data_IF_605948806878
#
_entry.id   IF_605948806878
#
_cell.length_a   1.000
_cell.length_b   1.000
_cell.length_c   1.000
_cell.angle_alpha   90.00
_cell.angle_beta   90.00
_cell.angle_gamma   90.00
#
_symmetry.space_group_name_H-M   'P 1'
#
loop_
_entity.id
_entity.type
_entity.pdbx_description
1 polymer ?
#
# COMPACT_ATOMS: atom_id res chain seq x y z
N UNK A 1 27.36 -89.04 0.14
CA UNK A 1 28.41 -89.19 0.90
C UNK A 1 27.84 -89.49 2.54
N UNK A 2 28.68 -90.76 3.04
CA UNK A 2 28.36 -91.30 4.00
C UNK A 2 29.26 -91.67 4.77
N UNK A 3 29.63 -91.85 6.03
CA UNK A 3 31.09 -92.52 6.42
C UNK A 3 31.21 -93.94 6.35
N UNK A 4 32.31 -94.45 6.31
CA UNK A 4 32.44 -96.00 6.16
C UNK A 4 31.66 -96.96 7.15
N UNK A 5 30.51 -97.54 6.51
CA UNK A 5 29.26 -98.45 7.11
C UNK A 5 29.51 -99.48 6.89
N UNK A 6 30.81 -100.37 7.29
CA UNK A 6 31.03 -101.81 7.32
C UNK A 6 31.66 -102.30 8.70
N UNK A 7 31.81 -103.62 8.21
CA UNK A 7 32.11 -104.52 9.90
C UNK A 7 33.69 -104.41 10.20
N UNK A 8 34.05 -103.57 9.28
CA UNK A 8 35.55 -103.05 9.55
C UNK A 8 36.18 -101.74 10.31
N UNK A 9 34.85 -100.63 10.36
CA UNK A 9 34.41 -99.18 10.57
C UNK A 9 35.16 -99.34 12.16
N UNK A 10 35.73 -98.58 12.67
CA UNK A 10 35.63 -98.12 14.69
C UNK A 10 35.22 -97.11 14.88
N UNK A 11 34.10 -96.52 15.95
CA UNK A 11 33.26 -95.69 16.09
C UNK A 11 34.24 -94.56 16.49
N UNK A 12 35.26 -94.57 16.97
CA UNK A 12 36.60 -93.44 17.16
C UNK A 12 37.20 -92.91 16.25
N UNK A 13 37.57 -91.82 15.89
CA UNK A 13 38.75 -91.89 14.53
C UNK A 13 39.65 -92.45 15.31
N UNK A 14 40.55 -93.12 14.73
CA UNK A 14 41.83 -92.94 14.98
C UNK A 14 42.74 -91.58 15.62
N UNK A 15 43.84 -91.55 16.27
CA UNK A 15 44.21 -90.60 16.19
C UNK A 15 45.34 -90.30 14.86
N UNK A 16 45.81 -89.32 14.58
CA UNK A 16 46.00 -88.69 13.15
C UNK A 16 47.63 -88.82 13.36
N UNK A 17 48.42 -90.14 12.60
CA UNK A 17 49.95 -90.48 12.57
C UNK A 17 50.98 -89.11 12.24
N UNK A 18 51.95 -89.12 12.64
CA UNK A 18 52.83 -87.94 12.91
C UNK A 18 53.14 -88.07 11.08
N UNK A 19 53.28 -86.53 10.77
CA UNK A 19 53.80 -86.67 9.29
C UNK A 19 54.95 -87.10 9.03
N UNK A 20 54.88 -88.07 8.01
CA UNK A 20 56.15 -88.70 7.11
C UNK A 20 56.97 -88.08 6.47
N UNK A 21 56.42 -86.86 5.75
CA UNK A 21 57.44 -86.06 4.70
C UNK A 21 56.92 -84.65 4.87
N UNK A 22 57.76 -83.82 5.21
CA UNK A 22 57.71 -82.11 5.02
C UNK A 22 57.57 -81.63 3.52
N UNK A 23 57.97 -82.76 2.58
CA UNK A 23 57.68 -82.05 1.09
C UNK A 23 56.71 -82.64 0.39
N UNK A 24 55.71 -81.94 -0.41
CA UNK A 24 54.36 -83.09 -1.12
C UNK A 24 54.72 -84.12 -2.20
N UNK A 25 53.80 -84.97 -1.79
CA UNK A 25 53.99 -86.50 -2.58
C UNK A 25 52.82 -86.69 -2.99
N UNK A 26 52.71 -87.35 -4.31
CA UNK A 26 52.01 -87.48 -5.26
C UNK A 26 51.37 -89.34 -5.54
N UNK A 27 50.65 -89.80 -5.39
CA UNK A 27 50.14 -91.12 -6.08
C UNK A 27 51.07 -91.32 -7.19
N UNK A 28 51.27 -92.48 -7.24
CA UNK A 28 52.38 -93.43 -8.36
C UNK A 28 52.18 -94.66 -8.41
N UNK A 29 51.99 -95.18 -9.76
CA UNK A 29 51.59 -96.91 -9.93
C UNK A 29 52.95 -97.57 -9.42
N UNK A 30 54.41 -96.97 -8.92
CA UNK A 30 54.94 -97.92 -8.55
C UNK A 30 55.98 -97.82 -9.98
N UNK A 31 56.99 -98.39 -9.66
CA UNK A 31 57.81 -99.29 -10.77
C UNK A 31 59.12 -99.10 -10.24
N UNK A 32 60.27 -99.92 -10.97
CA UNK A 32 61.76 -100.20 -10.71
C UNK A 32 61.87 -100.82 -9.21
N UNK A 33 60.50 -101.64 -8.53
CA UNK A 33 61.13 -102.25 -7.33
C UNK A 33 60.32 -101.22 -6.32
N UNK A 34 59.76 -100.35 -6.53
CA UNK A 34 58.97 -99.46 -5.69
C UNK A 34 57.60 -99.74 -5.87
N UNK A 35 56.70 -100.23 -4.37
CA UNK A 35 55.63 -100.90 -4.74
C UNK A 35 54.34 -99.17 -5.13
N UNK A 36 53.35 -99.61 -5.92
CA UNK A 36 52.21 -98.45 -5.93
C UNK A 36 52.16 -98.15 -4.13
N UNK A 37 51.64 -96.57 -4.71
CA UNK A 37 51.14 -95.45 -3.61
C UNK A 37 49.59 -96.24 -2.99
N UNK A 38 49.88 -96.35 -1.10
CA UNK A 38 48.43 -97.48 -1.21
C UNK A 38 48.09 -95.70 0.16
N UNK A 39 47.18 -95.29 -0.24
CA UNK A 39 45.91 -94.27 0.72
C UNK A 39 46.32 -95.07 2.19
N UNK A 40 46.33 -94.55 2.93
CA UNK A 40 46.27 -94.98 4.34
C UNK A 40 45.04 -94.91 4.92
N UNK A 41 44.74 -95.10 6.00
CA UNK A 41 43.24 -94.76 7.08
C UNK A 41 43.51 -93.28 7.11
N UNK A 42 44.93 -92.81 7.53
CA UNK A 42 44.68 -91.39 7.74
C UNK A 42 43.73 -90.24 6.84
N UNK A 43 44.54 -91.19 5.32
CA UNK A 43 43.75 -90.06 3.97
C UNK A 43 42.53 -90.30 4.13
N UNK A 44 42.18 -91.44 3.65
CA UNK A 44 40.62 -91.61 3.88
C UNK A 44 39.54 -91.24 5.04
N UNK A 45 40.10 -91.12 6.39
CA UNK A 45 39.48 -90.46 7.12
C UNK A 45 39.52 -89.34 7.04
N UNK A 46 40.43 -88.50 6.64
CA UNK A 46 40.52 -87.03 6.52
C UNK A 46 39.13 -86.84 5.62
N UNK A 47 39.75 -87.36 4.42
CA UNK A 47 39.05 -86.69 2.90
C UNK A 47 37.23 -86.89 3.31
N UNK A 48 36.58 -88.03 4.03
CA UNK A 48 36.01 -88.50 4.82
C UNK A 48 35.19 -86.91 5.52
N UNK A 49 35.77 -86.96 6.77
CA UNK A 49 35.59 -86.26 7.76
C UNK A 49 35.13 -84.66 6.88
N UNK A 50 36.38 -83.91 5.91
CA UNK A 50 35.97 -83.00 5.36
C UNK A 50 34.70 -83.25 4.62
N UNK A 51 34.64 -84.31 3.76
CA UNK A 51 33.06 -84.18 2.44
C UNK A 51 32.33 -84.04 3.64
N UNK A 52 32.20 -84.76 5.07
CA UNK A 52 30.89 -85.03 5.82
C UNK A 52 30.67 -83.50 6.39
N UNK A 53 31.62 -82.74 6.66
CA UNK A 53 31.66 -81.68 7.33
C UNK A 53 31.10 -80.36 6.41
N UNK A 54 31.24 -80.54 5.06
CA UNK A 54 30.46 -79.85 4.25
C UNK A 54 28.90 -79.94 4.41
N UNK A 55 28.72 -81.12 4.50
CA UNK A 55 26.91 -81.82 4.88
C UNK A 55 26.67 -81.13 6.25
N UNK A 56 27.54 -81.13 7.12
CA UNK A 56 27.18 -80.91 8.83
C UNK A 56 26.93 -79.04 8.58
N UNK A 57 27.80 -78.32 8.11
CA UNK A 57 27.74 -76.92 7.30
C UNK A 57 26.41 -76.58 6.42
N UNK A 58 26.51 -77.32 5.55
CA UNK A 58 24.54 -77.16 4.76
C UNK A 58 23.13 -77.66 5.89
N UNK A 59 23.62 -78.25 7.35
CA UNK A 59 22.60 -78.68 7.78
C UNK A 59 22.07 -79.79 7.19
N UNK A 60 23.36 -80.90 6.42
CA UNK A 60 22.11 -81.81 5.34
C UNK A 60 22.51 -83.13 6.52
N UNK A 61 22.04 -83.76 6.20
CA UNK A 61 22.17 -85.42 7.46
C UNK A 61 23.09 -86.40 6.11
N UNK A 62 23.94 -87.09 6.72
CA UNK A 62 24.46 -87.71 5.34
C UNK A 62 23.69 -89.16 5.47
N UNK A 63 23.18 -89.89 4.06
CA UNK A 63 22.66 -90.52 3.32
C UNK A 63 23.44 -91.58 2.56
N UNK A 64 23.24 -92.88 2.72
CA UNK A 64 24.25 -94.08 1.86
C UNK A 64 23.22 -94.34 0.42
N UNK A 65 22.13 -93.61 0.58
CA UNK A 65 21.31 -94.11 -0.56
C UNK A 65 21.42 -92.94 -1.61
N UNK A 66 22.09 -91.85 -1.39
CA UNK A 66 21.88 -90.68 -2.10
C UNK A 66 23.40 -90.58 -2.01
N UNK A 67 23.69 -90.15 -4.00
CA UNK A 67 24.91 -89.70 -4.34
C UNK A 67 25.06 -88.51 -4.87
N UNK A 68 24.32 -87.00 -4.68
CA UNK A 68 24.55 -85.82 -5.11
C UNK A 68 24.88 -85.22 -3.30
N UNK A 69 24.69 -85.36 -2.71
CA UNK A 69 24.67 -84.68 -1.53
C UNK A 69 25.53 -83.45 -1.03
N UNK A 70 27.45 -83.45 -1.58
CA UNK A 70 27.94 -82.80 -1.64
C UNK A 70 27.29 -81.68 -2.20
N UNK A 71 27.33 -82.09 -3.56
CA UNK A 71 26.60 -80.74 -4.62
C UNK A 71 25.07 -80.21 -3.77
N UNK A 72 24.74 -80.79 -3.22
CA UNK A 72 23.65 -80.48 -2.51
C UNK A 72 23.57 -79.38 -1.98
N UNK A 73 24.33 -79.68 -0.76
CA UNK A 73 25.48 -78.79 0.49
C UNK A 73 26.37 -77.65 -0.13
N UNK A 74 26.92 -77.53 -1.22
CA UNK A 74 27.41 -76.57 -2.11
C UNK A 74 26.54 -75.62 -2.67
N UNK A 75 25.28 -75.72 -3.47
CA UNK A 75 24.30 -75.28 -3.41
C UNK A 75 23.51 -74.74 -2.12
N UNK A 76 23.15 -75.12 -1.24
CA UNK A 76 22.74 -74.54 -0.21
C UNK A 76 23.92 -73.40 0.70
N UNK A 77 25.02 -73.84 0.72
CA UNK A 77 25.98 -73.05 1.40
C UNK A 77 26.70 -71.55 0.63
N UNK A 78 26.20 -71.60 -0.91
CA UNK A 78 26.71 -70.77 -1.86
C UNK A 78 25.54 -70.34 -2.61
N UNK A 79 24.60 -70.54 -2.49
CA UNK A 79 23.60 -69.97 -3.08
C UNK A 79 22.22 -69.12 -2.22
N UNK A 80 22.79 -69.38 -1.05
CA UNK A 80 22.11 -68.57 0.40
C UNK A 80 23.10 -67.17 0.06
N UNK A 81 22.53 -66.59 -1.13
CA UNK A 81 21.94 -65.29 -1.28
C UNK A 81 20.30 -65.38 -0.92
N UNK A 82 19.49 -66.57 -0.68
CA UNK A 82 18.17 -66.86 -0.07
C UNK A 82 17.45 -66.16 0.63
N UNK A 83 16.71 -64.92 -0.06
CA UNK A 83 16.46 -64.34 0.53
C UNK A 83 16.38 -62.55 -0.35
N UNK A 84 16.30 -61.71 0.17
CA UNK A 84 16.24 -60.27 -0.45
C UNK A 84 17.61 -60.15 -1.33
N UNK A 85 18.70 -60.53 -1.00
CA UNK A 85 19.95 -60.73 -1.76
C UNK A 85 19.91 -61.18 -3.16
N UNK A 86 19.21 -62.62 -3.28
CA UNK A 86 18.52 -63.46 -4.47
C UNK A 86 18.05 -62.57 -4.89
N UNK A 87 16.78 -61.79 -4.73
CA UNK A 87 16.05 -61.06 -5.44
C UNK A 87 17.05 -59.92 -6.07
N UNK A 88 18.02 -59.06 -5.20
CA UNK A 88 18.56 -58.36 -6.31
C UNK A 88 19.53 -58.94 -6.98
N UNK A 89 19.94 -60.22 -7.08
CA UNK A 89 20.51 -60.39 -8.16
C UNK A 89 20.01 -61.03 -9.49
N UNK A 90 19.19 -61.16 -9.12
CA UNK A 90 17.82 -61.71 -10.53
C UNK A 90 17.27 -60.79 -11.27
N UNK A 91 18.01 -59.70 -10.45
CA UNK A 91 17.19 -58.02 -11.66
C UNK A 91 18.32 -57.72 -12.63
N UNK A 92 17.67 -58.11 -13.45
CA UNK A 92 18.40 -57.38 -14.93
C UNK A 92 18.59 -56.05 -15.05
N UNK A 93 19.50 -55.23 -14.88
CA UNK A 93 19.92 -53.53 -14.61
C UNK A 93 19.24 -53.06 -15.82
N UNK A 94 18.76 -51.94 -15.90
CA UNK A 94 17.89 -51.23 -16.51
C UNK A 94 18.11 -49.32 -16.26
N UNK A 95 18.57 -48.98 -17.59
CA UNK A 95 18.65 -47.32 -17.35
C UNK A 95 17.40 -46.59 -16.93
N UNK A 96 17.44 -45.71 -15.66
CA UNK A 96 16.59 -44.66 -15.07
C UNK A 96 15.30 -45.83 -14.21
N UNK A 97 16.07 -46.87 -13.95
CA UNK A 97 15.05 -47.87 -12.92
C UNK A 97 15.18 -47.51 -11.59
N UNK A 98 14.32 -48.02 -10.50
CA UNK A 98 14.83 -48.00 -9.21
C UNK A 98 14.25 -49.58 -8.64
N UNK A 99 15.04 -50.45 -8.40
CA UNK A 99 15.17 -51.78 -7.67
C UNK A 99 13.88 -51.52 -6.37
N UNK A 100 12.36 -52.20 -6.13
CA UNK A 100 11.65 -51.90 -5.07
C UNK A 100 11.39 -53.59 -4.65
N UNK A 101 11.10 -53.98 -3.80
CA UNK A 101 10.34 -55.59 -3.47
C UNK A 101 8.66 -55.22 -3.48
N UNK A 102 8.14 -56.29 -4.14
CA UNK A 102 7.01 -56.46 -4.56
C UNK A 102 6.35 -58.00 -3.58
N UNK A 103 7.29 -58.16 -3.32
CA UNK A 103 7.11 -59.40 -1.72
C UNK A 103 7.90 -59.78 -1.57
N UNK A 104 7.75 -60.64 -0.46
CA UNK A 104 8.85 -61.48 0.36
C UNK A 104 10.23 -61.83 -0.74
N UNK A 105 11.17 -61.46 -0.35
CA UNK A 105 12.20 -61.85 -1.80
C UNK A 105 12.11 -61.84 -2.74
N UNK A 106 11.17 -61.26 -3.12
CA UNK A 106 11.41 -60.97 -4.87
C UNK A 106 11.14 -59.39 -5.05
N UNK A 107 12.01 -58.87 -5.97
CA UNK A 107 12.35 -57.60 -6.82
C UNK A 107 12.29 -57.42 -7.86
N UNK A 108 11.44 -55.96 -8.48
CA UNK A 108 11.09 -55.79 -9.70
C UNK A 108 12.09 -54.48 -9.55
N UNK A 109 12.09 -53.94 -10.69
CA UNK A 109 12.35 -52.52 -11.09
C UNK A 109 11.06 -51.56 -12.03
N UNK A 110 11.14 -50.31 -11.18
CA UNK A 110 10.16 -49.59 -11.45
C UNK A 110 10.31 -48.62 -12.34
N UNK A 111 10.47 -47.56 -13.54
CA UNK A 111 11.09 -46.63 -14.03
C UNK A 111 10.55 -45.45 -13.19
N UNK A 112 12.48 -44.33 -13.68
CA UNK A 112 12.06 -43.00 -12.53
C UNK A 112 11.63 -41.98 -13.57
N UNK A 113 10.51 -41.38 -13.54
CA UNK A 113 10.83 -40.35 -14.34
C UNK A 113 12.01 -39.49 -14.24
N UNK A 114 12.23 -38.24 -15.70
CA UNK A 114 13.54 -37.32 -15.37
C UNK A 114 12.89 -36.51 -13.87
N UNK A 115 12.08 -36.18 -13.65
CA UNK A 115 12.03 -35.31 -12.23
C UNK A 115 12.58 -35.89 -11.07
N UNK A 116 12.03 -37.01 -10.89
CA UNK A 116 12.32 -38.34 -9.25
C UNK A 116 14.36 -38.31 -10.00
N UNK A 117 14.69 -38.82 -11.22
CA UNK A 117 16.11 -38.93 -11.02
C UNK A 117 16.62 -37.70 -10.67
N UNK A 118 15.77 -36.29 -11.30
CA UNK A 118 16.52 -35.09 -10.54
C UNK A 118 16.85 -34.63 -9.11
N UNK A 119 15.88 -35.87 -8.51
CA UNK A 119 15.52 -35.47 -7.22
C UNK A 119 16.53 -36.63 -5.86
N UNK A 120 16.81 -37.61 -7.02
CA UNK A 120 17.46 -38.80 -5.99
C UNK A 120 19.16 -38.21 -6.34
N UNK A 121 19.77 -38.13 -5.18
CA UNK A 121 21.35 -38.00 -5.03
C UNK A 121 21.75 -36.37 -4.93
N UNK A 122 20.55 -35.38 -4.76
CA UNK A 122 21.01 -34.23 -4.25
C UNK A 122 21.45 -34.34 -2.53
N UNK A 123 23.02 -33.62 -2.15
CA UNK A 123 23.91 -33.47 -1.68
C UNK A 123 22.91 -32.48 -0.29
N UNK A 124 22.49 -31.65 -0.83
CA UNK A 124 22.01 -30.49 -0.04
C UNK A 124 20.27 -30.63 -0.18
N UNK A 125 19.70 -29.71 1.38
CA UNK A 125 18.53 -29.25 1.22
C UNK A 125 18.24 -28.42 -0.19
N UNK A 126 19.14 -27.28 0.17
CA UNK A 126 18.75 -26.37 -1.42
C UNK A 126 18.38 -27.06 -2.52
N UNK A 127 19.16 -27.81 -2.79
CA UNK A 127 19.31 -28.38 -4.07
C UNK A 127 18.16 -29.39 -4.54
N UNK A 128 17.62 -30.08 -3.45
CA UNK A 128 16.28 -30.84 -2.87
C UNK A 128 14.95 -29.77 -3.86
N UNK A 129 15.30 -28.75 -2.76
CA UNK A 129 14.17 -27.85 -2.74
C UNK A 129 13.76 -27.48 -4.17
N UNK A 130 14.97 -26.65 -4.96
CA UNK A 130 14.95 -26.24 -6.20
C UNK A 130 14.31 -27.20 -7.64
N UNK A 131 15.12 -28.82 -7.36
CA UNK A 131 14.74 -29.34 -7.81
C UNK A 131 13.03 -29.72 -8.01
N UNK A 132 12.69 -29.87 -6.69
CA UNK A 132 10.76 -29.90 -6.38
C UNK A 132 10.13 -28.39 -7.46
N UNK A 133 10.98 -27.67 -7.27
CA UNK A 133 10.08 -26.15 -7.94
C UNK A 133 9.13 -25.51 -7.03
N UNK A 134 9.23 -26.07 -6.00
CA UNK A 134 7.85 -25.29 -4.89
C UNK A 134 8.65 -24.57 -4.00
N UNK A 135 9.82 -24.60 -3.87
CA UNK A 135 10.66 -23.15 -3.08
C UNK A 135 11.39 -22.39 -4.46
N UNK A 136 10.90 -21.44 -5.17
CA UNK A 136 12.04 -20.29 -5.87
C UNK A 136 12.78 -19.66 -4.97
N UNK A 137 14.01 -19.92 -5.05
CA UNK A 137 14.58 -19.13 -4.21
C UNK A 137 15.23 -17.86 -4.72
N UNK A 138 14.81 -17.34 -6.07
CA UNK A 138 15.27 -16.43 -6.85
C UNK A 138 14.12 -16.33 -8.07
N UNK A 139 13.07 -14.90 -7.96
CA UNK A 139 12.67 -14.53 -8.27
C UNK A 139 11.50 -15.40 -9.50
N UNK A 140 10.27 -14.94 -10.09
CA UNK A 140 9.32 -16.06 -10.77
C UNK A 140 8.06 -15.45 -11.41
N UNK A 141 7.73 -16.30 -12.08
CA UNK A 141 6.11 -15.71 -12.84
C UNK A 141 5.41 -16.88 -12.32
N UNK A 142 4.33 -16.52 -11.77
CA UNK A 142 2.93 -17.21 -11.50
C UNK A 142 1.83 -17.14 -12.50
N UNK A 143 1.24 -18.26 -13.39
CA UNK A 143 0.54 -17.99 -13.86
C UNK A 143 -0.89 -17.70 -13.19
N UNK A 144 -1.15 -17.55 -12.33
CA UNK A 144 -2.44 -17.62 -11.31
C UNK A 144 -2.22 -16.67 -10.44
N UNK A 145 -3.40 -16.40 -9.55
CA UNK A 145 -3.44 -15.31 -8.44
C UNK A 145 -2.46 -15.87 -7.44
N UNK A 146 -1.87 -15.06 -6.79
CA UNK A 146 -1.38 -14.93 -5.00
C UNK A 146 -1.92 -14.68 -4.38
N UNK A 147 -2.46 -16.09 -3.36
CA UNK A 147 -3.23 -15.80 -2.30
C UNK A 147 -2.24 -15.77 -0.83
N UNK A 148 -2.95 -14.62 -0.01
CA UNK A 148 -2.17 -14.51 1.26
C UNK A 148 -3.00 -14.85 2.22
N UNK A 149 -3.20 -15.85 3.28
CA UNK A 149 -4.26 -15.33 4.72
C UNK A 149 -3.72 -14.29 5.44
N UNK A 150 -2.59 -14.10 6.18
CA UNK A 150 -1.50 -13.54 6.61
C UNK A 150 -1.74 -12.32 6.69
N UNK A 151 -2.21 -11.94 8.10
CA UNK A 151 -2.39 -10.57 8.05
C UNK A 151 -1.53 -9.39 7.64
N UNK A 152 -0.22 -9.73 8.26
CA UNK A 152 1.26 -9.03 7.25
C UNK A 152 1.56 -9.70 5.81
N UNK A 153 1.13 -9.56 4.42
CA UNK A 153 0.56 -10.43 3.60
C UNK A 153 1.81 -10.19 2.44
N UNK A 154 1.92 -9.13 2.23
CA UNK A 154 3.31 -9.08 1.18
C UNK A 154 4.33 -7.80 2.01
N UNK A 155 5.98 -8.34 1.57
CA UNK A 155 6.84 -6.95 2.06
C UNK A 155 7.91 -6.88 1.15
N UNK A 156 8.36 -5.60 0.82
CA UNK A 156 9.03 -5.24 -0.70
C UNK A 156 9.89 -3.91 1.22
N UNK A 157 11.13 -4.68 0.46
CA UNK A 157 12.37 -4.33 1.53
C UNK A 157 14.05 -3.92 1.13
N UNK A 158 14.65 -3.04 2.27
CA UNK A 158 15.62 -3.12 1.97
C UNK A 158 16.75 -3.81 3.66
N UNK A 159 17.81 -3.67 3.90
CA UNK A 159 18.33 -3.14 5.00
C UNK A 159 17.62 -2.08 6.01
N UNK A 160 17.03 -1.31 5.64
CA UNK A 160 17.11 0.30 6.33
C UNK A 160 15.43 0.35 6.73
N UNK A 161 14.72 -0.19 5.81
CA UNK A 161 13.19 -0.60 5.37
C UNK A 161 12.39 -1.48 4.93
N UNK A 162 11.14 -1.67 5.11
CA UNK A 162 10.06 -2.72 4.72
C UNK A 162 8.93 -1.89 4.78
N UNK A 163 8.45 -1.77 3.38
CA UNK A 163 7.14 -1.93 3.63
C UNK A 163 6.14 -3.19 3.71
N UNK A 164 5.06 -2.88 4.61
CA UNK A 164 4.18 -4.16 4.36
C UNK A 164 3.10 -4.07 4.14
N UNK A 165 2.56 -4.60 3.19
CA UNK A 165 0.65 -4.72 2.54
C UNK A 165 0.43 -5.51 4.15
N UNK A 166 -0.52 -4.94 4.29
CA UNK A 166 -0.91 -5.48 5.64
C UNK A 166 -2.69 -5.13 5.62
N UNK A 167 -3.26 -6.88 5.65
CA UNK A 167 -4.92 -6.57 5.50
C UNK A 167 -5.41 -7.03 7.25
N UNK A 168 -5.27 -5.60 7.85
CA UNK A 168 -5.69 -5.83 9.25
C UNK A 168 -7.22 -5.39 9.76
N UNK A 169 -7.81 -6.47 10.30
CA UNK A 169 -9.57 -5.99 10.35
C UNK A 169 -10.29 -5.78 9.39
N UNK A 170 -10.98 -4.95 9.05
CA UNK A 170 -11.95 -4.45 8.19
C UNK A 170 -10.57 -3.38 7.19
N UNK A 171 -9.37 -3.33 7.15
CA UNK A 171 -8.39 -2.62 6.44
C UNK A 171 -7.66 -2.92 5.13
N UNK A 172 -6.98 -2.34 4.84
CA UNK A 172 -5.64 -2.51 3.86
C UNK A 172 -5.11 -1.69 4.16
N UNK A 173 -3.38 -1.50 4.47
CA UNK A 173 -2.78 -0.56 5.06
C UNK A 173 -1.56 -0.97 4.12
N UNK A 174 -0.92 -0.01 3.91
CA UNK A 174 0.61 0.60 3.73
C UNK A 174 1.30 0.83 4.89
N UNK A 175 2.19 -0.14 5.49
CA UNK A 175 3.21 0.20 6.89
C UNK A 175 4.47 0.02 6.52
N UNK A 176 5.06 1.11 6.72
CA UNK A 176 6.30 0.97 6.22
C UNK A 176 7.28 0.30 8.19
N UNK A 177 8.04 -0.57 8.34
CA UNK A 177 8.93 -0.68 9.46
C UNK A 177 9.61 0.49 10.14
N UNK A 178 10.15 0.47 10.88
CA UNK A 178 11.22 0.88 12.04
C UNK A 178 12.35 1.37 11.10
N UNK A 179 13.28 2.11 11.35
CA UNK A 179 14.78 2.06 10.21
C UNK A 179 15.45 1.17 10.92
N UNK A 180 16.52 0.55 9.72
CA UNK A 180 16.93 -0.43 10.19
C UNK A 180 16.56 -2.13 10.45
N UNK A 181 15.13 -2.27 10.34
CA UNK A 181 14.02 -3.49 10.23
C UNK A 181 13.88 -3.67 9.06
N UNK A 182 13.95 -3.56 8.04
CA UNK A 182 13.55 -3.64 6.54
C UNK A 182 13.02 -4.86 6.93
N UNK A 183 13.69 -6.23 6.42
CA UNK A 183 13.84 -7.89 6.55
C UNK A 183 12.53 -8.00 7.64
N UNK A 184 13.07 -8.30 8.58
CA UNK A 184 12.52 -9.07 9.90
C UNK A 184 11.75 -7.62 11.03
N UNK A 185 11.89 -6.42 10.56
CA UNK A 185 11.26 -5.79 11.41
C UNK A 185 9.48 -5.82 11.57
N UNK A 186 9.36 -5.25 12.45
CA UNK A 186 7.82 -5.66 12.54
C UNK A 186 6.92 -4.52 12.45
N UNK A 187 5.75 -4.24 12.28
CA UNK A 187 5.28 -2.83 11.34
C UNK A 187 5.65 -1.40 12.45
N UNK A 188 5.90 -0.50 11.39
CA UNK A 188 5.82 0.58 12.41
C UNK A 188 4.63 1.79 12.48
N UNK A 189 5.01 2.12 13.40
CA UNK A 189 4.00 3.46 13.70
C UNK A 189 3.34 4.22 13.14
N UNK A 190 3.50 4.04 11.97
CA UNK A 190 3.21 4.76 10.68
C UNK A 190 1.53 4.47 9.86
N UNK A 191 0.75 5.21 9.26
CA UNK A 191 -0.10 4.85 8.82
C UNK A 191 -0.44 5.98 7.38
N UNK A 192 0.74 5.93 6.75
CA UNK A 192 0.52 6.66 5.63
C UNK A 192 -0.48 6.43 4.51
N UNK A 193 -0.76 5.27 4.22
CA UNK A 193 -2.39 4.68 3.16
C UNK A 193 -2.89 3.61 3.73
N UNK A 194 -4.47 3.98 3.83
CA UNK A 194 -5.43 2.66 4.43
C UNK A 194 -6.66 2.92 3.48
N UNK A 195 -6.65 1.65 3.53
CA UNK A 195 -8.34 1.66 2.59
C UNK A 195 -9.17 0.96 3.84
N UNK A 196 -10.44 1.23 3.66
CA UNK A 196 -11.34 0.50 4.47
C UNK A 196 -12.11 -0.20 3.47
N UNK A 197 -12.08 -1.54 3.80
CA UNK A 197 -12.79 -2.58 2.70
C UNK A 197 -14.07 -3.02 3.09
N UNK A 198 -14.46 -2.08 3.93
CA UNK A 198 -16.08 -2.30 3.71
C UNK A 198 -16.75 -1.01 3.13
N UNK A 199 -16.09 0.29 3.43
CA UNK A 199 -16.57 1.28 2.80
C UNK A 199 -16.00 1.84 1.53
N UNK A 200 -14.33 1.50 1.03
CA UNK A 200 -13.99 1.65 0.54
C UNK A 200 -12.98 3.64 0.65
N UNK A 201 -13.34 3.92 1.52
CA UNK A 201 -12.56 4.67 1.96
C UNK A 201 -11.14 4.98 2.54
N UNK A 202 -10.55 5.97 1.67
CA UNK A 202 -9.10 6.10 1.45
C UNK A 202 -9.06 7.30 2.28
N UNK A 203 -7.78 6.56 3.81
CA UNK A 203 -7.52 7.75 4.31
C UNK A 203 -5.93 7.60 4.48
N UNK A 204 -5.28 9.20 4.37
CA UNK A 204 -3.72 9.23 4.37
C UNK A 204 -3.53 10.34 5.45
N UNK A 205 -3.37 9.84 6.55
CA UNK A 205 -3.13 10.60 7.97
C UNK A 205 -2.15 11.47 8.23
N UNK A 206 -0.80 11.75 6.81
CA UNK A 206 0.52 11.99 6.52
C UNK A 206 0.54 13.04 5.60
N UNK A 207 1.11 13.66 5.83
CA UNK A 207 1.13 15.14 4.34
C UNK A 207 1.43 13.92 2.82
N UNK A 208 0.43 14.41 2.36
CA UNK A 208 0.25 14.34 0.56
C UNK A 208 0.78 15.25 -0.08
N UNK A 209 2.01 15.16 -0.99
CA UNK A 209 2.53 16.16 -1.67
C UNK A 209 2.07 15.72 -3.34
N UNK A 210 0.93 16.85 -4.00
CA UNK A 210 0.53 16.18 -5.37
C UNK A 210 1.22 16.75 -6.24
N UNK A 211 2.21 16.44 -7.59
CA UNK A 211 3.02 16.84 -8.79
C UNK A 211 1.78 16.92 -9.55
N UNK A 212 2.14 17.66 -10.59
CA UNK A 212 1.40 17.87 -11.97
C UNK A 212 -0.25 18.42 -12.00
N UNK A 213 -0.82 18.89 -10.59
CA UNK A 213 -2.14 19.49 -10.08
C UNK A 213 -2.88 18.53 -9.88
N UNK A 214 -4.15 18.46 -9.04
CA UNK A 214 -5.00 17.96 -8.81
C UNK A 214 -6.51 18.25 -9.19
N UNK A 215 -6.59 17.46 -9.12
CA UNK A 215 -8.48 17.26 -9.78
C UNK A 215 -9.48 16.40 -8.73
N UNK A 216 -10.68 17.53 -8.13
CA UNK A 216 -11.04 16.73 -6.92
C UNK A 216 -12.44 17.25 -8.00
N UNK A 217 -13.12 15.51 -8.50
CA UNK A 217 -14.52 14.73 -8.95
C UNK A 217 -15.15 15.53 -7.72
N UNK A 218 -16.08 16.66 -7.46
CA UNK A 218 -16.63 16.77 -5.96
C UNK A 218 -16.85 17.94 -5.32
N UNK A 219 -17.32 18.14 -3.88
CA UNK A 219 -17.23 19.15 -3.77
C UNK A 219 -15.84 18.89 -2.54
N UNK A 220 -14.95 19.86 -2.02
CA UNK A 220 -13.59 19.72 -1.15
C UNK A 220 -13.99 20.52 0.21
N UNK A 221 -13.81 20.07 0.89
CA UNK A 221 -14.03 20.32 2.53
C UNK A 221 -13.03 20.52 3.39
N UNK A 222 -12.16 21.78 3.52
CA UNK A 222 -11.04 21.74 4.56
C UNK A 222 -11.14 21.61 6.17
N UNK A 223 -10.82 20.52 7.24
CA UNK A 223 -11.14 20.50 7.68
C UNK A 223 -12.53 20.18 8.21
N UNK A 224 -13.15 19.54 7.46
CA UNK A 224 -14.40 19.50 7.48
C UNK A 224 -15.05 18.36 5.91
N UNK A 225 -16.27 18.04 6.60
CA UNK A 225 -17.35 17.49 5.27
C UNK A 225 -17.95 18.49 4.84
N UNK A 226 -17.85 18.74 3.38
CA UNK A 226 -18.37 19.65 2.43
C UNK A 226 -19.97 19.52 2.86
N UNK A 227 -21.12 20.50 3.11
CA UNK A 227 -21.98 20.84 3.10
C UNK A 227 -22.95 21.70 1.91
N UNK A 228 -21.70 21.98 1.39
CA UNK A 228 -22.23 23.14 0.07
C UNK A 228 -22.56 22.47 -1.28
N UNK A 229 -22.36 21.35 -1.10
CA UNK A 229 -22.61 19.96 -2.56
C UNK A 229 -21.71 20.50 -3.59
N UNK A 230 -21.69 19.86 -4.58
CA UNK A 230 -20.87 19.73 -5.52
C UNK A 230 -19.85 21.11 -5.90
N UNK A 231 -19.34 21.14 -6.70
CA UNK A 231 -18.05 22.65 -7.14
C UNK A 231 -18.42 23.16 -6.14
N UNK A 232 -17.92 23.20 -4.82
CA UNK A 232 -17.89 24.09 -3.94
C UNK A 232 -16.52 23.60 -2.93
N UNK A 233 -15.58 24.31 -2.13
CA UNK A 233 -14.18 24.44 -1.31
C UNK A 233 -15.26 25.16 0.22
N UNK A 234 -15.72 24.41 0.73
CA UNK A 234 -15.52 24.81 2.40
C UNK A 234 -14.13 25.07 3.25
N UNK A 235 -14.41 26.04 4.48
CA UNK A 235 -13.19 26.60 5.17
C UNK A 235 -13.60 26.31 6.27
N UNK A 236 -12.95 24.91 7.45
CA UNK A 236 -12.80 25.64 9.04
C UNK A 236 -14.54 24.62 9.66
N UNK A 237 -15.42 24.80 9.05
CA UNK A 237 -17.25 24.39 8.79
C UNK A 237 -17.80 24.16 7.57
N UNK A 238 -18.65 23.41 7.58
CA UNK A 238 -19.41 22.69 6.46
C UNK A 238 -19.85 23.61 5.88
N UNK A 239 -20.12 24.33 5.82
CA UNK A 239 -21.34 25.57 5.19
C UNK A 239 -20.96 27.27 4.80
N UNK A 240 -20.00 27.45 5.33
CA UNK A 240 -19.20 28.48 4.88
C UNK A 240 -17.71 28.05 3.90
N UNK A 241 -17.79 29.45 2.63
CA UNK A 241 -16.82 28.84 1.24
C UNK A 241 -17.53 29.61 -0.08
N UNK A 242 -16.83 28.83 -0.82
CA UNK A 242 -16.99 28.91 -2.41
C UNK A 242 -18.07 28.28 -2.98
N UNK A 243 -18.69 28.56 -3.62
CA UNK A 243 -19.75 27.82 -4.84
C UNK A 243 -19.55 28.43 -5.86
N UNK A 244 -19.59 26.91 -7.24
CA UNK A 244 -19.91 27.96 -8.75
C UNK A 244 -21.53 27.28 -8.65
N UNK A 245 -21.82 28.32 -9.13
CA UNK A 245 -23.68 27.91 -9.51
C UNK A 245 -24.29 28.04 -10.71
N UNK A 246 -22.87 27.70 -11.57
CA UNK A 246 -22.99 28.28 -13.11
C UNK A 246 -21.63 28.46 -13.65
N UNK A 247 -21.64 28.36 -15.26
CA UNK A 247 -20.71 29.36 -15.82
C UNK A 247 -20.57 30.67 -15.74
N UNK A 248 -19.17 30.86 -15.18
CA UNK A 248 -18.70 32.32 -14.88
C UNK A 248 -19.40 32.89 -13.97
N UNK A 249 -20.39 32.30 -12.70
CA UNK A 249 -20.85 32.38 -11.15
C UNK A 249 -20.30 32.09 -10.24
N UNK A 250 -19.48 32.59 -9.40
CA UNK A 250 -18.69 31.99 -7.79
C UNK A 250 -19.81 32.97 -7.19
N UNK A 251 -19.95 32.32 -6.30
CA UNK A 251 -20.84 32.97 -5.22
C UNK A 251 -20.24 32.18 -3.85
N UNK A 252 -19.95 32.92 -2.97
CA UNK A 252 -19.41 33.27 -1.41
C UNK A 252 -20.56 33.03 -0.39
N UNK A 253 -20.39 31.66 0.46
CA UNK A 253 -21.57 31.20 1.13
C UNK A 253 -20.68 31.92 3.10
N UNK A 254 -21.18 32.15 3.86
CA UNK A 254 -21.20 32.09 5.21
C UNK A 254 -22.71 31.46 6.03
N UNK A 255 -22.39 30.56 6.63
CA UNK A 255 -23.13 30.09 7.48
C UNK A 255 -24.42 29.08 6.44
N UNK A 256 -24.23 29.19 5.43
CA UNK A 256 -24.86 28.16 4.68
C UNK A 256 -26.06 30.12 3.94
N UNK A 257 -25.69 30.92 3.91
CA UNK A 257 -25.88 32.42 3.61
C UNK A 257 -25.21 32.85 2.38
N UNK A 258 -26.18 32.62 0.82
CA UNK A 258 -25.46 33.70 -0.04
C UNK A 258 -24.89 35.08 0.54
N UNK A 259 -24.40 35.40 0.73
CA UNK A 259 -23.91 36.89 1.13
C UNK A 259 -22.76 37.82 -0.30
N UNK A 260 -22.13 37.05 -1.47
CA UNK A 260 -21.73 37.55 -2.11
C UNK A 260 -21.64 36.71 -3.89
N UNK A 261 -21.69 37.57 -4.61
CA UNK A 261 -21.66 36.98 -6.19
C UNK A 261 -20.32 37.47 -6.89
N UNK A 262 -19.21 36.88 -7.47
CA UNK A 262 -19.11 37.06 -8.36
C UNK A 262 -19.39 36.83 -9.88
N UNK A 263 -19.50 37.86 -11.03
CA UNK A 263 -19.74 37.64 -12.22
C UNK A 263 -19.32 38.31 -13.20
N UNK A 264 -19.08 37.67 -14.70
CA UNK A 264 -18.34 38.50 -15.49
C UNK A 264 -17.86 40.09 -15.65
N UNK A 265 -19.27 40.27 -15.45
CA UNK A 265 -19.72 41.98 -15.74
C UNK A 265 -19.72 42.87 -14.30
N UNK A 266 -20.09 41.92 -12.98
CA UNK A 266 -19.93 43.03 -12.07
C UNK A 266 -19.80 41.91 -10.97
N UNK A 267 -19.80 42.23 -9.70
CA UNK A 267 -19.96 41.86 -7.92
C UNK A 267 -21.30 42.25 -7.46
N UNK A 268 -21.98 41.60 -7.43
CA UNK A 268 -23.30 41.31 -6.73
C UNK A 268 -22.89 41.04 -4.98
N UNK A 269 -23.73 42.10 -3.98
CA UNK A 269 -24.03 41.95 -2.71
C UNK A 269 -25.29 41.79 -2.57
N UNK A 270 -25.15 40.69 -1.70
CA UNK A 270 -26.89 40.33 -1.37
C UNK A 270 -26.93 40.34 0.01
N UNK A 271 -25.85 41.61 0.61
CA UNK A 271 -26.19 41.86 2.05
C UNK A 271 -25.62 42.99 2.09
N UNK A 272 -25.85 44.11 3.22
CA UNK A 272 -24.88 44.81 3.68
C UNK A 272 -23.21 44.91 3.46
N UNK A 273 -22.91 46.15 2.63
CA UNK A 273 -21.48 46.15 2.70
C UNK A 273 -20.84 47.03 3.62
N UNK A 274 -20.50 46.60 4.74
CA UNK A 274 -19.50 47.29 5.56
C UNK A 274 -18.19 48.10 5.39
N UNK A 275 -17.67 49.34 4.90
CA UNK A 275 -16.74 50.01 4.51
C UNK A 275 -16.46 50.66 5.74
N UNK A 276 -14.92 50.63 6.38
CA UNK A 276 -14.39 51.26 7.27
C UNK A 276 -13.62 52.47 6.66
N UNK A 277 -13.18 52.17 5.10
CA UNK A 277 -12.72 53.63 4.58
C UNK A 277 -14.02 54.22 3.61
N UNK A 278 -13.12 54.63 3.05
CA UNK A 278 -13.99 56.11 2.21
C UNK A 278 -14.24 54.71 0.63
N UNK A 279 -15.22 54.93 -0.02
CA UNK A 279 -15.84 54.16 -1.24
C UNK A 279 -15.49 55.41 -1.98
N UNK A 280 -15.00 54.73 -3.46
CA UNK A 280 -15.31 55.62 -4.81
C UNK A 280 -15.32 55.46 -5.99
N UNK A 281 -16.65 55.23 -6.09
CA UNK A 281 -17.06 55.25 -7.12
C UNK A 281 -16.48 55.77 -8.68
N UNK A 282 -16.43 54.84 -9.40
CA UNK A 282 -16.13 55.69 -11.16
C UNK A 282 -17.17 56.63 -11.83
N UNK A 283 -17.71 56.31 -11.27
CA UNK A 283 -19.54 57.09 -11.79
C UNK A 283 -20.21 57.27 -10.54
N UNK A 284 -20.71 58.68 -10.08
CA UNK A 284 -21.43 59.15 -8.80
C UNK A 284 -22.75 59.43 -9.71
N UNK A 285 -23.33 58.97 -10.56
CA UNK A 285 -24.63 59.08 -11.39
C UNK A 285 -25.87 58.92 -10.53
N UNK A 286 -25.95 57.96 -9.96
CA UNK A 286 -26.82 57.10 -8.73
C UNK A 286 -27.02 57.78 -7.45
N UNK A 287 -25.69 58.28 -6.86
CA UNK A 287 -25.49 58.93 -5.75
C UNK A 287 -26.02 60.64 -6.13
N UNK A 288 -25.50 61.18 -7.28
CA UNK A 288 -25.86 62.41 -7.79
C UNK A 288 -27.34 62.81 -8.14
N UNK A 289 -28.05 61.53 -8.90
CA UNK A 289 -29.28 61.63 -8.43
C UNK A 289 -30.26 61.63 -7.47
N UNK A 290 -29.42 61.44 -6.48
CA UNK A 290 -30.29 61.08 -5.19
C UNK A 290 -30.03 62.91 -4.19
N UNK A 291 -28.70 63.44 -4.56
CA UNK A 291 -28.24 64.66 -3.68
C UNK A 291 -27.47 65.24 -5.08
N UNK A 292 -28.77 66.31 -5.71
CA UNK A 292 -28.21 66.57 -6.60
C UNK A 292 -27.27 68.44 -6.56
N UNK A 293 -26.22 67.53 -6.37
CA UNK A 293 -24.71 68.68 -5.79
C UNK A 293 -24.57 69.40 -7.53
N UNK A 294 -24.55 69.19 -8.37
CA UNK A 294 -23.77 70.10 -9.56
C UNK A 294 -25.24 70.44 -10.40
N UNK A 295 -26.13 69.75 -10.80
CA UNK A 295 -27.36 70.62 -11.95
C UNK A 295 -28.68 70.41 -11.34
N UNK A 296 -29.32 70.39 -10.42
CA UNK A 296 -30.95 70.47 -9.45
C UNK A 296 -30.61 70.69 -8.26
N UNK A 297 -29.94 70.58 -7.55
CA UNK A 297 -30.00 71.71 -5.78
C UNK A 297 -29.15 72.87 -5.82
N UNK A 298 -29.82 73.54 -4.57
CA UNK A 298 -28.89 74.65 -4.36
C UNK A 298 -27.38 74.36 -3.88
N UNK A 299 -26.73 74.74 -4.45
CA UNK A 299 -24.67 74.54 -5.00
C UNK A 299 -24.34 75.47 -3.86
N UNK A 300 -25.12 76.90 -3.71
CA UNK A 300 -24.32 77.74 -2.52
C UNK A 300 -25.68 78.95 -2.20
N UNK A 301 -25.65 79.41 -1.44
CA UNK A 301 -26.37 80.32 -1.00
C UNK A 301 -25.86 81.93 -1.14
N UNK A 302 -26.20 83.11 -1.00
CA UNK A 302 -25.75 84.19 -0.95
C UNK A 302 -26.67 85.37 -0.45
N UNK A 303 -26.20 86.34 0.28
CA UNK A 303 -27.08 87.84 -0.38
C UNK A 303 -26.56 88.51 -1.51
N UNK A 304 -27.55 88.69 -2.55
CA UNK A 304 -26.94 89.62 -3.14
C UNK A 304 -26.89 90.95 -3.67
N UNK A 305 -26.95 91.99 -3.98
CA UNK A 305 -26.89 93.66 -4.27
C UNK A 305 -28.01 94.01 -3.13
N UNK A 306 -27.48 95.10 -2.42
CA UNK A 306 -27.92 95.72 -1.28
C UNK A 306 -28.52 97.20 -2.03
N UNK A 307 -29.48 96.86 -1.74
CA UNK A 307 -30.92 97.88 -2.27
C UNK A 307 -31.56 99.01 -1.16
N UNK A 308 -31.48 100.19 -1.05
CA UNK A 308 -32.16 101.06 -0.07
C UNK A 308 -33.69 101.35 -0.59
N UNK A 309 -34.41 101.26 0.51
CA UNK A 309 -35.80 102.20 0.44
C UNK A 309 -35.79 103.33 1.40
N UNK A 310 -36.57 104.76 0.96
CA UNK A 310 -36.45 105.63 1.74
C UNK A 310 -38.32 105.79 1.24
N UNK A 311 -39.09 106.92 2.36
CA UNK A 311 -39.85 107.53 2.09
C UNK A 311 -39.88 109.13 1.54
N UNK A 312 -38.83 109.56 1.21
CA UNK A 312 -38.89 110.37 0.53
C UNK A 312 -39.09 111.80 0.99
N UNK A 313 -39.25 111.85 2.45
CA UNK A 313 -39.54 113.20 3.81
C UNK A 313 -39.75 112.19 4.87
N UNK A 314 -38.86 113.20 5.69
CA UNK A 314 -39.25 112.86 7.37
C UNK A 314 -40.29 113.31 8.23
N UNK A 315 -41.46 113.70 7.00
CA UNK A 315 -42.86 114.62 7.92
C UNK A 315 -43.98 113.28 7.99
N UNK A 316 -43.63 112.26 7.28
CA UNK A 316 -44.63 110.93 6.49
C UNK A 316 -44.39 109.98 7.35
N UNK A 317 -45.33 109.42 7.97
CA UNK A 317 -45.66 107.64 8.65
C UNK A 317 -45.12 106.92 7.14
N UNK A 318 -44.41 106.16 7.44
CA UNK A 318 -44.15 104.95 6.73
C UNK A 318 -44.23 103.79 7.14
N UNK A 319 -44.13 102.02 5.93
CA UNK A 319 -44.21 101.20 6.33
C UNK A 319 -43.66 100.27 5.36
N UNK A 320 -42.49 99.71 5.85
CA UNK A 320 -41.84 98.95 4.28
C UNK A 320 -42.59 97.53 4.97
N UNK A 321 -41.82 96.73 4.31
CA UNK A 321 -41.98 95.07 4.39
C UNK A 321 -41.21 94.57 2.95
N UNK A 322 -39.54 93.93 3.39
CA UNK A 322 -38.95 93.44 2.50
C UNK A 322 -39.70 92.91 1.49
N UNK A 323 -39.07 93.03 -0.22
CA UNK A 323 -40.18 92.57 -0.86
C UNK A 323 -39.75 90.59 -1.21
N UNK A 324 -40.62 89.72 -1.71
CA UNK A 324 -40.80 88.30 -1.68
C UNK A 324 -38.96 88.09 -1.89
N UNK A 325 -38.29 87.34 -1.32
CA UNK A 325 -37.43 86.48 -0.78
C UNK A 325 -35.78 87.72 -0.39
N UNK A 326 -36.21 88.90 0.08
CA UNK A 326 -35.04 89.82 0.48
C UNK A 326 -35.30 89.96 2.44
N UNK A 327 -33.96 89.80 2.79
CA UNK A 327 -34.09 89.98 4.16
C UNK A 327 -33.42 91.90 4.36
N UNK A 328 -33.79 92.17 5.40
CA UNK A 328 -33.21 93.68 6.09
C UNK A 328 -31.95 93.30 6.02
N UNK A 329 -30.94 94.20 6.02
CA UNK A 329 -29.44 94.19 5.72
C UNK A 329 -28.90 95.38 6.43
N UNK A 330 -29.64 96.54 6.87
CA UNK A 330 -29.36 97.43 7.25
C UNK A 330 -30.52 99.12 7.98
N UNK A 331 -30.34 99.83 8.15
CA UNK A 331 -31.49 100.90 8.43
C UNK A 331 -30.99 102.34 8.76
N UNK A 332 -30.94 102.94 7.83
CA UNK A 332 -30.81 104.44 7.61
C UNK A 332 -31.24 105.38 8.92
N UNK A 333 -30.41 105.92 9.71
CA UNK A 333 -31.10 107.03 10.31
C UNK A 333 -30.27 108.77 10.54
N UNK A 334 -31.06 109.26 10.76
CA UNK A 334 -30.56 110.70 11.07
C UNK A 334 -30.88 111.53 11.83
N UNK A 335 -30.09 112.15 12.54
CA UNK A 335 -31.10 113.20 14.07
C UNK A 335 -31.32 114.21 13.48
N UNK A 336 -32.61 114.56 14.05
CA UNK A 336 -33.85 115.72 13.86
C UNK A 336 -33.73 116.59 14.61
N UNK A 337 -32.39 116.65 15.23
CA UNK A 337 -32.81 118.12 16.33
C UNK A 337 -32.52 118.01 17.58
N UNK A 338 -32.79 118.71 18.44
CA UNK A 338 -32.74 118.98 19.92
C UNK A 338 -34.00 118.30 20.97
N UNK A 339 -34.32 117.68 21.16
CA UNK A 339 -35.37 116.73 22.24
C UNK A 339 -36.53 116.53 20.95
N UNK A 340 -35.88 115.81 20.16
CA UNK A 340 -37.29 114.88 19.21
C UNK A 340 -36.33 113.53 19.22
N UNK A 341 -37.10 112.65 18.52
CA UNK A 341 -36.52 111.12 18.14
C UNK A 341 -36.03 111.06 17.00
N UNK A 342 -34.70 110.39 16.70
CA UNK A 342 -33.86 110.26 15.68
C UNK A 342 -35.17 109.46 14.54
N UNK A 343 -34.89 110.19 13.22
CA UNK A 343 -35.76 109.83 12.61
C UNK A 343 -35.32 108.67 11.66
N UNK A 344 -36.10 107.46 11.44
CA UNK A 344 -35.87 106.75 10.32
C UNK A 344 -36.01 107.03 8.67
N UNK A 345 -34.56 107.15 8.07
CA UNK A 345 -34.40 108.05 6.68
C UNK A 345 -34.80 106.81 5.93
N UNK A 346 -34.58 105.37 5.98
CA UNK A 346 -34.84 103.80 5.28
C UNK A 346 -34.22 102.85 6.10
N UNK A 347 -34.63 101.90 4.81
CA UNK A 347 -33.91 100.91 5.34
C UNK A 347 -33.14 100.06 4.11
N UNK A 348 -31.95 99.65 4.36
CA UNK A 348 -31.38 98.68 3.29
C UNK A 348 -32.03 97.05 3.33
N UNK A 349 -32.04 96.47 2.32
CA UNK A 349 -32.23 94.92 1.82
C UNK A 349 -31.58 94.35 1.06
N UNK A 350 -31.73 93.24 0.69
CA UNK A 350 -30.86 92.22 -0.10
C UNK A 350 -31.89 90.72 -0.61
N UNK A 351 -31.78 90.57 -1.57
CA UNK A 351 -32.39 89.47 -1.92
C UNK A 351 -31.78 88.07 -1.22
N UNK A 352 -31.97 87.35 -0.80
CA UNK A 352 -31.67 86.42 -0.29
C UNK A 352 -31.06 85.19 -1.96
N UNK A 353 -29.92 84.68 -2.55
CA UNK A 353 -30.36 84.27 -3.59
C UNK A 353 -29.32 82.50 -3.60
N UNK A 354 -29.83 81.82 -4.39
CA UNK A 354 -29.58 80.24 -4.19
C UNK A 354 -28.63 80.10 -5.68
N UNK A 355 -27.92 79.52 -5.76
CA UNK A 355 -27.28 79.11 -7.21
C UNK A 355 -27.52 77.55 -7.18
N UNK A 356 -28.33 77.47 -8.04
CA UNK A 356 -28.71 76.08 -9.00
C UNK A 356 -28.47 76.12 -10.72
N UNK A 357 -27.62 74.76 -11.01
CA UNK A 357 -27.21 74.92 -12.26
C UNK A 357 -26.08 76.30 -12.73
N UNK A 358 -25.31 76.61 -12.03
CA UNK A 358 -24.73 77.51 -12.69
C UNK A 358 -25.36 79.12 -12.52
N UNK A 359 -26.90 78.88 -12.48
CA UNK A 359 -27.69 80.32 -12.58
C UNK A 359 -27.85 80.34 -11.24
N UNK A 360 -28.05 81.64 -10.87
CA UNK A 360 -28.38 82.41 -9.41
C UNK A 360 -29.72 83.09 -9.60
N UNK A 361 -30.71 82.35 -8.65
CA UNK A 361 -31.81 82.83 -8.18
C UNK A 361 -32.03 83.35 -7.39
N UNK A 362 -33.03 84.52 -6.95
CA UNK A 362 -33.96 84.96 -6.18
C UNK A 362 -34.50 84.01 -5.31
N UNK A 363 -34.96 83.78 -3.81
CA UNK A 363 -35.60 82.94 -2.96
C UNK A 363 -36.79 83.65 -2.95
N UNK A 364 -37.85 82.66 -3.10
CA UNK A 364 -39.20 83.46 -2.59
C UNK A 364 -39.77 83.60 -1.06
N UNK A 365 -40.69 84.32 -0.96
CA UNK A 365 -41.15 83.98 0.51
C UNK A 365 -42.50 83.88 0.59
N UNK A 366 -42.86 82.98 1.31
CA UNK A 366 -44.34 82.53 1.63
C UNK A 366 -45.45 83.34 2.41
#
# INVERSE_FOLDING_TARGET
MFYVDNPTGVPVMPPVAAELSKTTLYFTEGGNGIPPTYPGPDWFNIIQSELLEILRQANIKPDKNTTNQIMTALKKLFITNSGSAGAIAGLTGQNNTFPYFTGKDTMALTPLSAFVRGILGKESATDFADALKVIKQSGGTMTGELKIRGVNALRIFNEAFGLIFRRSEECLHLIPTSEGQGENGDIGPLRPFTINLRTGEISMSHKVSVGGGSQVNGALGIGVQNALGGNSIVLGDNDTGFKQNGDGLLDVYANSVHVLRFQSGSIQSNKAVNVTGRVTPSDYGNFDARYQQRNGGVQDVRYGYEMYYTPGSNTVSWTFRSPSGHGLSGIAISDTGRNSADNVNGVYYRPLQKLINGTWYNVASI
#
